data_IF_473652340828
#
_entry.id   IF_473652340828
#
_cell.length_a   1.000
_cell.length_b   1.000
_cell.length_c   1.000
_cell.angle_alpha   90.00
_cell.angle_beta   90.00
_cell.angle_gamma   90.00
#
_symmetry.space_group_name_H-M   'P 1'
#
loop_
_entity.id
_entity.type
_entity.pdbx_description
1 polymer ?
#
# COMPACT_ATOMS: atom_id res chain seq x y z
N UNK A 1 3.87 -8.36 -7.70
CA UNK A 1 4.31 -6.84 -8.03
C UNK A 1 3.03 -5.47 -7.08
N UNK A 2 4.21 -4.81 -6.95
CA UNK A 2 3.86 -3.40 -5.88
C UNK A 2 3.27 -2.60 -6.93
N UNK A 3 1.83 -1.98 -6.46
CA UNK A 3 1.41 -0.98 -7.35
C UNK A 3 0.47 -0.01 -6.37
N UNK A 4 1.26 1.46 -6.48
CA UNK A 4 0.27 2.96 -5.49
C UNK A 4 -1.18 2.92 -6.32
N UNK A 5 -2.27 2.73 -5.46
CA UNK A 5 -3.45 3.05 -6.21
C UNK A 5 -4.30 3.98 -5.76
N UNK A 6 -5.42 4.34 -6.16
CA UNK A 6 -5.99 5.58 -5.63
C UNK A 6 -7.73 4.74 -5.79
N UNK A 7 -8.23 4.61 -4.62
CA UNK A 7 -9.67 3.94 -4.44
C UNK A 7 -10.68 5.20 -4.66
N UNK A 8 -11.40 4.22 -5.64
CA UNK A 8 -12.26 4.55 -6.52
C UNK A 8 -14.17 4.17 -5.60
N UNK A 9 -13.75 3.69 -4.60
CA UNK A 9 -14.86 2.87 -3.76
C UNK A 9 -14.02 3.09 -2.71
N UNK A 10 -15.01 2.69 -1.54
CA UNK A 10 -14.63 2.32 -0.05
C UNK A 10 -14.12 1.18 -0.56
N UNK A 11 -13.06 0.58 0.59
CA UNK A 11 -12.37 -0.62 0.24
C UNK A 11 -11.59 -0.98 1.79
N UNK A 12 -11.55 -2.16 2.07
CA UNK A 12 -11.31 -2.73 3.39
C UNK A 12 -9.80 -3.27 2.95
N UNK A 13 -8.91 -2.40 3.90
CA UNK A 13 -7.34 -2.81 4.04
C UNK A 13 -7.45 -4.34 4.44
N UNK A 14 -6.98 -5.14 4.12
CA UNK A 14 -5.95 -6.66 4.46
C UNK A 14 -5.42 -6.53 5.53
N UNK A 15 -4.69 -5.81 5.92
CA UNK A 15 -3.71 -5.71 7.37
C UNK A 15 -4.57 -5.34 8.51
N UNK A 16 -5.46 -4.20 8.61
CA UNK A 16 -6.07 -3.68 10.00
C UNK A 16 -7.45 -3.66 9.65
N UNK A 17 -7.77 -4.32 8.58
CA UNK A 17 -9.50 -4.14 8.22
C UNK A 17 -10.26 -2.76 8.27
N UNK A 18 -9.23 -1.83 8.73
CA UNK A 18 -9.81 -0.16 8.66
C UNK A 18 -10.31 0.04 7.04
N UNK A 19 -11.58 1.17 6.69
CA UNK A 19 -11.59 1.32 5.44
C UNK A 19 -10.68 2.01 5.07
N UNK A 20 -10.36 1.79 3.75
CA UNK A 20 -9.79 3.15 2.94
C UNK A 20 -10.88 4.13 2.23
N UNK A 21 -11.07 5.08 2.40
CA UNK A 21 -12.23 5.91 2.00
C UNK A 21 -11.89 6.49 0.70
N UNK A 22 -13.55 6.47 -0.48
CA UNK A 22 -13.01 7.21 -1.74
C UNK A 22 -11.74 8.50 -2.21
N UNK A 23 -10.86 8.28 -2.94
CA UNK A 23 -9.87 8.94 -3.41
C UNK A 23 -8.75 8.67 -2.25
N UNK A 24 -8.77 8.12 -1.20
CA UNK A 24 -7.10 7.49 -0.38
C UNK A 24 -6.69 6.87 -1.64
N UNK A 25 -5.54 6.71 -1.40
CA UNK A 25 -4.22 6.10 -1.59
C UNK A 25 -4.44 4.79 -1.09
N UNK A 26 -3.70 3.48 -1.57
CA UNK A 26 -3.24 2.58 -1.10
C UNK A 26 -2.23 1.68 -1.93
N UNK A 27 -1.95 0.46 -1.18
CA UNK A 27 -0.93 -0.31 -2.08
C UNK A 27 -2.35 -1.88 -2.48
N UNK A 28 -1.55 -2.16 -3.44
CA UNK A 28 -1.91 -3.69 -3.58
C UNK A 28 -0.70 -4.53 -4.22
N UNK A 29 -0.51 -5.34 -3.57
CA UNK A 29 0.52 -6.42 -4.17
C UNK A 29 -0.26 -7.50 -3.63
N UNK A 30 0.94 -8.84 -4.61
CA UNK A 30 0.89 -10.02 -4.81
C UNK A 30 1.93 -10.63 -3.41
N UNK A 31 1.22 -11.45 -2.25
CA UNK A 31 1.49 -11.48 -1.31
C UNK A 31 1.21 -13.08 -1.45
N UNK A 32 2.09 -14.16 -0.49
CA UNK A 32 1.82 -15.26 -0.14
C UNK A 32 3.13 -15.22 1.31
N UNK A 33 2.29 -15.65 2.25
CA UNK A 33 3.05 -16.22 3.61
C UNK A 33 3.32 -15.19 4.04
N UNK A 34 3.03 -13.80 4.02
CA UNK A 34 3.51 -12.15 4.28
C UNK A 34 4.71 -11.92 3.57
N UNK A 35 4.97 -12.70 2.53
CA UNK A 35 5.74 -12.38 1.37
C UNK A 35 5.50 -11.77 0.05
N UNK A 36 6.20 -11.25 -0.41
CA UNK A 36 6.00 -10.34 -1.56
C UNK A 36 6.47 -11.89 -2.62
N UNK A 37 5.28 -12.27 -3.82
CA UNK A 37 5.56 -13.30 -4.76
C UNK A 37 5.12 -12.68 -6.02
N UNK A 38 5.52 -13.13 -7.18
CA UNK A 38 5.30 -12.75 -8.51
C UNK A 38 3.98 -12.79 -9.04
N UNK A 39 3.50 -14.17 -8.42
CA UNK A 39 2.11 -14.37 -8.40
C UNK A 39 1.59 -14.99 -7.17
N UNK A 40 0.76 -14.03 -6.19
CA UNK A 40 0.16 -14.69 -5.06
C UNK A 40 -1.13 -14.14 -4.78
N UNK A 41 -1.42 -14.37 -3.49
CA UNK A 41 -2.97 -13.49 -2.90
C UNK A 41 -2.62 -11.98 -3.27
N UNK A 42 -3.84 -11.15 -3.81
CA UNK A 42 -3.53 -9.71 -4.68
C UNK A 42 -4.17 -9.79 -3.16
N UNK A 43 -3.39 -8.37 -2.42
CA UNK A 43 -3.49 -7.88 -1.03
C UNK A 43 -4.01 -6.30 -1.41
N UNK A 44 -4.19 -5.56 0.11
CA UNK A 44 -4.62 -4.05 -0.14
C UNK A 44 -4.45 -3.35 1.01
N UNK A 45 -3.12 -2.96 0.69
CA UNK A 45 -3.26 -2.84 2.12
C UNK A 45 -3.42 -0.90 2.25
N UNK A 46 -3.27 -0.20 3.31
CA UNK A 46 -3.38 1.41 3.78
C UNK A 46 -2.11 1.88 3.45
N UNK A 47 -2.36 3.37 3.48
CA UNK A 47 -0.72 3.86 3.91
C UNK A 47 0.08 3.41 4.65
N UNK A 48 -0.41 3.31 6.11
CA UNK A 48 0.44 2.70 7.08
C UNK A 48 1.06 0.99 7.59
N UNK A 49 0.18 0.26 6.98
CA UNK A 49 0.24 -0.90 6.52
C UNK A 49 1.41 -0.99 6.25
N UNK A 50 1.10 -0.11 4.89
CA UNK A 50 2.44 -0.44 3.11
C UNK A 50 3.72 0.21 4.15
N UNK A 51 3.76 1.28 5.14
CA UNK A 51 4.81 1.50 5.61
C UNK A 51 5.35 0.78 7.05
N UNK A 52 4.24 0.03 7.65
CA UNK A 52 5.08 -0.79 8.61
C UNK A 52 5.18 -1.66 8.20
N UNK A 53 5.01 -2.68 6.51
CA UNK A 53 5.64 -3.65 6.15
C UNK A 53 6.74 -3.17 5.37
N UNK A 54 7.20 -2.06 5.13
CA UNK A 54 8.19 -1.93 4.89
C UNK A 54 7.88 -1.91 3.13
N UNK A 55 6.82 -1.93 2.61
CA UNK A 55 6.51 -1.82 1.29
C UNK A 55 6.41 -0.27 0.55
N UNK A 56 6.70 0.59 2.02
CA UNK A 56 6.40 2.02 1.06
C UNK A 56 7.12 2.56 2.22
N UNK A 57 7.68 3.68 1.67
CA UNK A 57 8.46 4.87 2.69
C UNK A 57 8.38 6.32 2.49
N UNK A 58 8.28 7.03 3.29
CA UNK A 58 8.64 8.49 2.61
C UNK A 58 9.66 8.63 3.06
N UNK A 59 10.15 9.92 1.91
CA UNK A 59 11.41 10.57 1.02
C UNK A 59 11.16 11.77 1.96
N UNK A 60 11.97 12.17 2.29
CA UNK A 60 12.34 14.09 2.55
C UNK A 60 12.88 14.39 1.33
N UNK A 61 11.88 15.52 0.35
CA UNK A 61 13.10 16.17 -0.57
C UNK A 61 12.85 17.77 -0.12
N UNK A 62 13.27 18.15 -1.20
CA UNK A 62 13.17 19.81 -0.43
C UNK A 62 12.05 20.57 -0.53
N UNK A 63 10.73 20.17 -1.62
CA UNK A 63 9.84 20.44 -1.62
C UNK A 63 8.51 19.52 -0.76
N UNK A 64 8.93 18.71 0.09
CA UNK A 64 8.17 17.96 1.36
C UNK A 64 8.13 17.25 0.65
N UNK A 65 7.64 16.13 1.03
CA UNK A 65 7.34 14.45 1.60
C UNK A 65 6.90 13.72 0.34
N UNK A 66 7.68 12.95 0.24
CA UNK A 66 7.11 11.98 -1.19
C UNK A 66 6.95 10.61 -0.42
N UNK A 67 6.06 10.06 -0.77
CA UNK A 67 5.48 8.89 -0.61
C UNK A 67 5.79 7.98 -1.55
N UNK A 68 6.72 6.42 -1.33
CA UNK A 68 7.25 5.86 -2.44
C UNK A 68 6.64 4.39 -2.00
N UNK A 69 6.20 3.92 -3.16
CA UNK A 69 5.92 2.11 -2.73
C UNK A 69 6.84 1.27 -3.68
N UNK A 70 7.84 1.78 -4.07
CA UNK A 70 9.22 1.36 -4.57
C UNK A 70 10.26 1.30 -4.06
N UNK A 71 11.07 0.70 -2.77
CA UNK A 71 12.22 0.99 -2.43
C UNK A 71 12.85 -0.30 -3.17
#
# INVERSE_FOLDING_TARGET
>A
MRRGCIASEELQCDGCHHIIPYAARYLTIDEEDGVEVEKGKLLRYCIECALQKGYASYQEEKEGKVLTFFV
#
